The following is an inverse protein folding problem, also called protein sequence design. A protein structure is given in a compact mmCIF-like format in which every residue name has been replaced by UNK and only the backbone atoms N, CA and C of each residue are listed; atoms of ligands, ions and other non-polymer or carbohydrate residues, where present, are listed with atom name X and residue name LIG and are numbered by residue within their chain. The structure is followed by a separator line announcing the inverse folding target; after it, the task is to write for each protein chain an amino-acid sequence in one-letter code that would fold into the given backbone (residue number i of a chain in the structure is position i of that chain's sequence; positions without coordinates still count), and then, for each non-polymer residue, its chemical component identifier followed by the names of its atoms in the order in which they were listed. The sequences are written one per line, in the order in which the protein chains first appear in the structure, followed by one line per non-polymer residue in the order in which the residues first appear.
data_IF_978786609896
#
_entry.id   IF_978786609896
#
_cell.length_a   1.000
_cell.length_b   1.000
_cell.length_c   1.000
_cell.angle_alpha   90.00
_cell.angle_beta   90.00
_cell.angle_gamma   90.00
#
_symmetry.space_group_name_H-M   'P 1'
#
loop_
_entity.id
_entity.type
_entity.pdbx_description
1 polymer ?
#
# COMPACT_ATOMS: atom_id res chain seq x y z
N UNK A 1 24.00 -9.49 67.51
CA UNK A 1 24.45 -8.90 65.99
C UNK A 1 25.26 -7.44 66.61
N UNK A 2 26.96 -7.12 65.94
CA UNK A 2 27.16 -5.75 65.65
C UNK A 2 26.44 -4.68 64.97
N UNK A 3 26.23 -3.51 65.76
CA UNK A 3 26.07 -3.17 64.94
C UNK A 3 26.59 -2.25 63.92
N UNK A 4 26.43 -1.85 62.40
CA UNK A 4 27.25 -1.44 61.70
C UNK A 4 28.02 -0.36 61.99
N UNK A 5 29.45 0.31 61.28
CA UNK A 5 29.91 1.07 61.63
C UNK A 5 29.62 2.54 61.40
N UNK A 6 29.67 3.91 61.33
CA UNK A 6 28.88 4.91 60.82
C UNK A 6 29.01 4.85 59.31
N UNK A 7 29.96 4.74 58.81
CA UNK A 7 30.83 4.85 57.73
C UNK A 7 30.07 3.76 56.66
N UNK A 8 29.68 2.68 57.55
CA UNK A 8 28.64 1.59 56.00
C UNK A 8 27.41 1.74 56.33
N UNK A 9 26.59 2.23 57.70
CA UNK A 9 25.69 2.51 57.52
C UNK A 9 25.19 4.15 56.56
N UNK A 10 26.56 4.66 56.41
CA UNK A 10 26.24 6.05 55.66
C UNK A 10 26.13 5.28 54.00
N UNK A 11 26.85 4.70 53.45
CA UNK A 11 27.10 3.42 52.52
C UNK A 11 25.65 3.29 51.98
N UNK A 12 24.90 2.30 53.13
CA UNK A 12 23.64 1.70 53.05
C UNK A 12 22.48 2.42 52.31
N UNK A 13 22.65 3.89 53.27
CA UNK A 13 21.82 4.78 53.07
C UNK A 13 22.14 5.45 51.30
N UNK A 14 23.12 5.60 51.28
CA UNK A 14 23.20 6.20 49.75
C UNK A 14 22.46 5.20 48.71
N UNK A 15 23.00 4.04 49.17
CA UNK A 15 22.49 3.47 48.06
C UNK A 15 21.29 2.88 47.90
N UNK A 16 20.54 3.09 49.19
CA UNK A 16 18.79 2.84 49.04
C UNK A 16 18.46 4.07 47.94
N UNK A 17 18.99 5.17 49.15
CA UNK A 17 18.22 6.46 47.92
C UNK A 17 18.76 6.57 46.14
N UNK A 18 19.80 6.18 45.87
CA UNK A 18 19.84 5.66 44.43
C UNK A 18 19.08 4.70 43.59
N UNK A 19 18.82 3.49 44.55
CA UNK A 19 17.94 2.79 43.87
C UNK A 19 15.79 3.21 44.41
N UNK A 20 16.19 3.91 45.30
CA UNK A 20 14.59 4.29 45.20
C UNK A 20 14.55 5.53 44.15
N UNK A 21 15.64 6.32 43.64
CA UNK A 21 15.36 7.22 42.78
C UNK A 21 15.50 6.58 41.63
N UNK A 22 16.22 5.53 41.42
CA UNK A 22 16.23 4.95 39.74
C UNK A 22 14.90 4.32 39.72
N UNK A 23 14.06 3.99 40.77
CA UNK A 23 12.85 3.26 40.49
C UNK A 23 11.84 4.51 40.37
N UNK A 24 11.86 5.49 40.93
CA UNK A 24 10.74 6.52 40.62
C UNK A 24 11.07 6.89 38.78
N UNK A 25 12.34 7.55 38.49
CA UNK A 25 12.36 7.40 37.06
C UNK A 25 12.01 6.71 36.51
N UNK A 26 12.45 5.05 36.42
CA UNK A 26 12.04 3.92 35.54
C UNK A 26 10.61 3.64 35.67
N UNK A 27 9.84 4.08 36.65
CA UNK A 27 7.98 4.43 36.73
C UNK A 27 7.96 5.33 35.82
N UNK A 28 8.57 6.83 35.74
CA UNK A 28 8.00 7.70 35.01
C UNK A 28 8.24 7.77 33.66
N UNK A 29 9.52 6.66 33.42
CA UNK A 29 9.86 6.84 31.97
C UNK A 29 8.99 5.58 31.18
N UNK A 30 8.28 4.69 31.99
CA UNK A 30 7.80 3.58 31.28
C UNK A 30 8.71 2.50 30.72
N UNK A 31 9.69 2.65 30.97
CA UNK A 31 10.62 1.69 30.14
C UNK A 31 10.41 0.02 30.97
N UNK A 32 10.36 -0.60 29.94
CA UNK A 32 10.79 -2.24 30.68
C UNK A 32 11.84 -2.46 31.54
N UNK A 33 12.64 -2.14 30.51
CA UNK A 33 14.10 -2.32 30.78
C UNK A 33 14.68 -1.80 31.89
N UNK A 34 14.31 -0.69 31.88
CA UNK A 34 14.90 0.22 33.48
C UNK A 34 13.90 -0.12 34.37
N UNK A 35 12.81 -0.24 34.27
CA UNK A 35 12.08 -0.71 35.13
C UNK A 35 12.83 -1.98 36.20
N UNK A 36 12.94 -3.02 35.79
CA UNK A 36 13.74 -4.84 35.56
C UNK A 36 14.79 -4.09 36.11
N UNK A 37 15.46 -3.33 35.70
CA UNK A 37 16.94 -3.07 36.33
C UNK A 37 16.89 -2.18 37.78
N UNK A 38 15.80 -1.15 37.56
CA UNK A 38 15.72 -0.80 39.04
C UNK A 38 15.16 -1.71 40.06
N UNK A 39 14.06 -2.18 39.96
CA UNK A 39 13.91 -3.72 40.69
C UNK A 39 14.49 -4.33 41.02
N UNK A 40 15.85 -4.84 39.89
CA UNK A 40 16.89 -5.83 40.89
C UNK A 40 17.49 -4.82 41.76
N UNK A 41 17.93 -3.11 41.19
CA UNK A 41 18.79 -2.42 42.52
C UNK A 41 18.03 -2.37 43.90
N UNK A 42 16.15 -2.37 43.42
CA UNK A 42 16.31 -1.93 44.72
C UNK A 42 16.00 -3.55 45.28
N UNK A 43 15.93 -4.56 45.18
CA UNK A 43 15.90 -6.14 45.68
C UNK A 43 17.19 -6.38 46.40
N UNK A 44 18.19 -5.89 45.37
CA UNK A 44 19.78 -6.20 45.74
C UNK A 44 20.59 -5.60 47.27
N UNK A 45 19.86 -4.28 47.17
CA UNK A 45 20.13 -2.80 48.30
C UNK A 45 19.20 -3.22 49.41
N UNK A 46 18.03 -3.84 49.32
CA UNK A 46 17.29 -4.13 50.64
C UNK A 46 16.12 -3.11 50.24
N UNK A 47 16.29 -2.14 49.76
CA UNK A 47 14.79 -1.63 49.22
C UNK A 47 13.48 -1.69 50.13
N UNK A 48 12.85 -1.08 51.50
CA UNK A 48 11.76 -1.82 52.01
C UNK A 48 10.58 -0.73 51.60
N UNK A 49 10.62 -0.03 50.58
CA UNK A 49 9.27 0.92 50.10
C UNK A 49 8.53 0.02 49.28
N UNK A 50 7.55 -0.58 49.97
CA UNK A 50 7.17 -2.31 49.84
C UNK A 50 5.72 -1.69 48.56
N UNK A 51 5.34 0.05 49.10
CA UNK A 51 4.30 0.69 48.31
C UNK A 51 4.73 0.57 46.49
N UNK A 52 5.67 0.99 47.15
CA UNK A 52 6.89 1.64 45.39
C UNK A 52 7.32 0.74 44.73
N UNK A 53 8.23 -0.97 45.35
CA UNK A 53 7.64 -1.68 44.37
C UNK A 53 6.72 -2.40 43.92
N UNK A 54 5.73 -2.40 45.14
CA UNK A 54 4.24 -2.86 44.44
C UNK A 54 3.62 -1.94 43.43
N UNK A 55 4.26 -0.53 43.40
CA UNK A 55 3.66 -0.50 42.03
C UNK A 55 4.42 -0.40 40.99
N UNK A 56 5.62 -0.07 40.65
CA UNK A 56 6.43 -1.21 39.59
C UNK A 56 6.06 -1.82 39.44
N UNK A 57 6.04 -3.58 40.34
CA UNK A 57 5.65 -4.83 39.98
C UNK A 57 4.11 -4.56 39.01
N UNK A 58 3.00 -3.70 39.20
CA UNK A 58 2.03 -3.70 38.96
C UNK A 58 1.96 -2.87 37.72
N UNK A 59 2.94 -1.86 37.29
CA UNK A 59 2.93 -1.29 36.22
C UNK A 59 3.61 -2.07 34.97
N UNK A 60 5.27 -2.62 35.66
CA UNK A 60 5.72 -4.02 34.66
C UNK A 60 4.94 -4.76 34.41
N UNK A 61 3.44 -5.37 34.82
CA UNK A 61 2.64 -6.33 33.99
C UNK A 61 2.30 -5.80 33.26
N UNK A 62 1.34 -4.54 33.82
CA UNK A 62 0.85 -3.57 32.32
C UNK A 62 1.61 -3.87 31.53
N UNK A 63 2.83 -2.76 31.41
CA UNK A 63 3.57 -2.98 30.16
C UNK A 63 3.63 -4.11 29.39
N UNK A 64 3.96 -5.33 30.13
CA UNK A 64 4.14 -6.79 29.19
C UNK A 64 2.57 -7.57 29.09
N UNK A 65 1.58 -6.83 29.49
CA UNK A 65 0.47 -7.45 29.06
C UNK A 65 0.17 -6.22 28.03
N UNK A 66 0.58 -5.25 27.74
CA UNK A 66 0.38 -4.02 25.99
C UNK A 66 1.37 -4.86 25.45
N UNK A 67 2.87 -5.24 25.53
CA UNK A 67 3.59 -5.77 24.73
C UNK A 67 3.26 -6.94 23.90
N UNK A 68 2.59 -8.01 24.97
CA UNK A 68 1.88 -9.14 24.25
C UNK A 68 0.96 -9.14 23.31
N UNK A 69 0.15 -8.38 24.00
CA UNK A 69 -1.34 -7.46 22.83
C UNK A 69 -0.92 -6.98 21.84
N UNK A 70 0.44 -6.19 21.45
CA UNK A 70 0.94 -5.80 20.75
C UNK A 70 2.11 -7.01 19.46
N UNK A 71 2.26 -7.33 20.37
CA UNK A 71 2.93 -8.71 19.79
C UNK A 71 2.15 -10.22 18.38
N UNK A 72 0.66 -9.97 19.55
CA UNK A 72 -0.33 -10.52 18.89
C UNK A 72 -0.98 -10.01 17.46
N UNK A 73 -1.35 -8.73 17.58
CA UNK A 73 -1.47 -7.22 16.62
C UNK A 73 -0.46 -7.70 15.50
N UNK A 74 0.99 -7.70 15.93
CA UNK A 74 2.03 -7.32 14.86
C UNK A 74 1.60 -8.93 13.85
N UNK A 75 1.97 -10.12 14.94
CA UNK A 75 1.61 -11.27 13.83
C UNK A 75 0.73 -11.45 12.96
N UNK A 76 -0.87 -11.16 13.42
CA UNK A 76 -1.99 -10.96 12.39
C UNK A 76 -1.92 -10.41 11.35
N UNK A 77 -1.30 -8.87 11.80
CA UNK A 77 -0.95 -8.10 10.69
C UNK A 77 0.16 -8.40 9.32
N UNK A 78 1.01 -9.10 10.25
CA UNK A 78 2.27 -9.93 8.66
C UNK A 78 1.21 -11.55 8.33
N UNK A 79 0.18 -12.00 8.76
CA UNK A 79 -0.53 -12.85 8.48
C UNK A 79 -0.96 -12.09 7.60
N UNK A 80 -1.80 -11.39 7.43
CA UNK A 80 -2.55 -10.40 6.87
C UNK A 80 -2.49 -9.69 5.51
N UNK A 81 -0.98 -9.59 5.68
CA UNK A 81 0.06 -9.02 4.42
C UNK A 81 -1.17 -7.54 3.50
N UNK A 82 -1.49 -7.13 4.91
CA UNK A 82 -2.39 -5.36 4.46
C UNK A 82 -1.35 -4.59 4.73
N UNK A 83 -0.72 -3.69 3.88
CA UNK A 83 0.49 -2.77 4.48
C UNK A 83 -0.28 -1.72 5.19
N UNK A 84 -1.48 -1.35 5.19
CA UNK A 84 -2.11 0.13 6.24
C UNK A 84 -2.02 -0.64 7.68
N UNK A 85 -2.66 -1.49 7.77
CA UNK A 85 -2.82 -2.40 9.20
C UNK A 85 -1.33 -3.14 9.53
N UNK A 86 -0.59 -3.42 8.93
CA UNK A 86 1.13 -3.65 9.42
C UNK A 86 1.74 -2.48 9.84
N UNK A 87 1.57 -1.23 8.59
CA UNK A 87 2.27 -0.39 9.70
C UNK A 87 1.28 0.24 10.83
N UNK A 88 0.18 0.05 11.19
CA UNK A 88 -0.06 0.53 12.32
C UNK A 88 0.19 -0.20 13.02
N UNK A 89 0.33 -1.74 13.32
CA UNK A 89 0.71 -2.69 13.97
C UNK A 89 2.25 -2.26 14.67
N UNK A 90 2.76 -1.77 13.78
CA UNK A 90 4.62 -1.88 13.73
C UNK A 90 4.39 -0.82 14.42
N UNK A 91 3.59 0.27 14.19
CA UNK A 91 3.73 1.61 15.29
C UNK A 91 3.22 1.26 16.55
N UNK A 92 2.62 0.43 16.42
CA UNK A 92 1.63 -0.17 18.21
C UNK A 92 2.87 -0.86 19.00
N UNK A 93 3.66 -1.63 18.34
CA UNK A 93 4.65 -2.31 18.49
C UNK A 93 5.33 -2.02 19.43
N UNK A 94 5.98 -0.50 18.15
CA UNK A 94 7.32 -0.04 18.90
C UNK A 94 7.07 0.91 20.48
N UNK A 95 5.46 1.56 20.21
CA UNK A 95 5.02 1.77 21.59
C UNK A 95 5.30 0.85 23.00
N UNK A 96 4.41 -0.05 22.68
CA UNK A 96 4.61 -1.08 23.44
C UNK A 96 5.84 -1.75 23.87
N UNK A 97 6.99 -1.18 23.42
CA UNK A 97 7.97 -1.96 23.63
C UNK A 97 8.72 -2.96 23.12
N UNK A 98 7.94 -3.90 22.03
CA UNK A 98 8.27 -4.86 21.50
C UNK A 98 9.60 -5.11 20.93
N UNK A 99 10.46 -6.32 21.18
CA UNK A 99 11.66 -6.47 20.58
C UNK A 99 12.49 -5.79 19.31
N UNK A 100 13.01 -5.27 18.80
CA UNK A 100 13.26 -4.83 17.77
C UNK A 100 13.90 -6.04 16.32
N UNK A 101 14.03 -7.05 17.24
CA UNK A 101 14.19 -8.57 15.90
C UNK A 101 12.77 -8.85 15.65
N UNK A 102 11.67 -8.60 16.16
CA UNK A 102 10.52 -8.73 15.71
C UNK A 102 9.94 -7.68 15.14
N UNK A 103 10.27 -6.36 15.25
CA UNK A 103 9.64 -5.75 14.43
C UNK A 103 10.29 -5.19 12.92
N UNK A 104 11.78 -5.75 13.27
CA UNK A 104 12.43 -5.60 12.05
C UNK A 104 12.73 -6.32 10.66
N UNK A 105 11.62 -7.64 10.99
CA UNK A 105 11.08 -8.92 10.11
C UNK A 105 10.01 -8.19 10.08
N UNK A 106 8.82 -7.41 9.80
CA UNK A 106 7.91 -6.53 9.97
C UNK A 106 7.66 -5.26 8.97
N UNK A 107 8.88 -4.63 9.50
CA UNK A 107 9.11 -3.49 8.68
C UNK A 107 9.61 -3.98 7.44
N UNK A 108 10.41 -5.12 7.53
CA UNK A 108 11.05 -5.37 6.20
C UNK A 108 10.00 -6.06 5.08
N UNK A 109 9.10 -6.51 5.54
CA UNK A 109 7.75 -6.84 4.64
C UNK A 109 7.01 -6.12 4.77
N UNK A 110 6.94 -4.90 5.00
CA UNK A 110 5.50 -3.23 5.00
C UNK A 110 6.22 -2.98 3.47
N UNK A 111 8.20 -2.73 4.26
CA UNK A 111 8.55 -2.33 2.52
C UNK A 111 8.23 -3.10 1.20
N UNK A 112 8.50 -4.28 1.60
CA UNK A 112 8.48 -5.27 0.22
C UNK A 112 6.89 -5.09 -0.30
N UNK A 113 6.04 -5.26 0.78
CA UNK A 113 4.17 -4.98 0.36
C UNK A 113 4.32 -3.54 -0.38
N UNK A 114 4.49 -2.50 0.12
CA UNK A 114 4.83 -1.03 -0.52
C UNK A 114 5.06 -0.76 -1.92
N UNK A 115 6.83 -1.59 -2.22
CA UNK A 115 7.08 -1.24 -3.08
C UNK A 115 6.41 -2.18 -4.32
N UNK A 116 5.40 -3.42 -3.87
CA UNK A 116 4.48 -3.66 -4.88
C UNK A 116 3.21 -3.06 -5.39
N UNK A 117 3.03 -1.93 -4.43
CA UNK A 117 1.94 -1.28 -4.43
C UNK A 117 2.25 -0.39 -5.83
N UNK A 118 3.50 0.64 -5.03
CA UNK A 118 4.19 1.41 -6.09
C UNK A 118 4.58 0.82 -7.22
N UNK A 119 4.83 -0.32 -7.79
CA UNK A 119 4.84 -1.20 -9.23
C UNK A 119 3.94 -0.82 -9.96
N UNK A 120 2.66 -1.63 -9.37
CA UNK A 120 1.23 -1.11 -9.50
C UNK A 120 0.93 0.12 -10.30
N UNK A 121 1.24 1.22 -9.46
CA UNK A 121 0.93 2.53 -9.70
C UNK A 121 1.43 2.90 -10.90
N UNK A 122 3.22 2.92 -10.87
CA UNK A 122 3.63 3.36 -12.03
C UNK A 122 4.05 2.37 -13.21
N UNK A 123 3.12 1.34 -13.47
CA UNK A 123 2.72 0.44 -14.37
C UNK A 123 2.32 0.89 -15.60
N UNK A 124 3.39 1.20 -16.93
CA UNK A 124 2.40 1.60 -18.30
C UNK A 124 2.39 0.54 -18.75
N UNK A 125 0.91 0.76 -19.11
CA UNK A 125 0.51 0.22 -20.37
C UNK A 125 -0.03 -1.38 -19.47
N UNK A 126 -0.59 -2.14 -20.58
CA UNK A 126 -1.26 -3.25 -19.83
C UNK A 126 -0.66 -4.22 -19.30
N UNK A 127 0.59 -4.46 -20.47
CA UNK A 127 1.61 -6.02 -19.87
C UNK A 127 2.46 -5.24 -18.88
N UNK A 128 2.69 -4.10 -18.40
CA UNK A 128 3.35 -4.08 -17.14
C UNK A 128 2.37 -3.89 -16.40
N UNK A 129 1.18 -3.67 -16.32
CA UNK A 129 0.28 -4.11 -15.04
C UNK A 129 -0.28 -5.25 -15.20
N UNK A 130 -0.08 -5.81 -16.20
CA UNK A 130 -0.79 -7.00 -15.64
C UNK A 130 0.66 -7.98 -15.10
N UNK A 131 1.86 -8.05 -15.32
CA UNK A 131 3.11 -8.13 -14.44
C UNK A 131 3.35 -7.95 -13.44
N UNK A 132 3.03 -6.58 -12.97
CA UNK A 132 2.54 -6.09 -11.62
C UNK A 132 1.94 -6.56 -10.30
N UNK A 133 0.35 -6.42 -11.33
CA UNK A 133 -0.33 -7.53 -10.59
C UNK A 133 -0.22 -9.00 -10.35
N UNK A 134 0.50 -9.41 -11.03
CA UNK A 134 1.05 -10.88 -10.82
C UNK A 134 2.02 -11.09 -9.76
N UNK A 135 3.23 -10.21 -9.51
CA UNK A 135 4.16 -10.27 -8.69
C UNK A 135 3.82 -10.08 -7.62
N UNK A 136 2.21 -9.03 -7.57
CA UNK A 136 1.69 -8.78 -6.21
C UNK A 136 0.63 -9.38 -5.55
N UNK A 137 0.11 -10.49 -6.49
CA UNK A 137 -0.95 -11.60 -6.29
C UNK A 137 0.39 -13.01 -5.45
N UNK A 138 0.86 -13.02 -6.64
CA UNK A 138 2.39 -13.86 -5.36
C UNK A 138 2.57 -13.55 -4.44
N UNK A 139 2.86 -12.39 -4.03
CA UNK A 139 3.09 -11.55 -2.98
C UNK A 139 1.93 -11.93 -1.62
N UNK A 140 0.89 -12.28 -2.19
CA UNK A 140 -0.46 -12.42 -1.46
C UNK A 140 -1.11 -10.90 -0.65
N UNK A 141 -0.85 -10.58 -1.28
CA UNK A 141 -1.68 -8.74 -1.21
C UNK A 141 -3.04 -9.07 -0.98
N UNK A 142 -3.81 -8.36 -0.37
CA UNK A 142 -5.37 -8.56 -0.34
C UNK A 142 -5.91 -8.18 -1.81
N UNK A 143 -6.67 -8.91 -2.28
CA UNK A 143 -7.64 -8.18 -3.67
C UNK A 143 -7.76 -7.05 -3.33
N UNK A 144 -8.46 -6.92 -2.04
CA UNK A 144 -9.60 -5.74 -2.31
C UNK A 144 -8.32 -4.70 -2.04
N UNK A 145 -7.22 -4.28 -2.08
CA UNK A 145 -5.92 -3.61 -2.64
C UNK A 145 -5.84 -3.24 -4.41
N UNK A 146 -5.92 -4.79 -5.07
CA UNK A 146 -5.86 -4.96 -5.99
C UNK A 146 -7.05 -4.51 -7.24
N UNK A 147 -7.96 -4.59 -6.61
CA UNK A 147 -9.66 -4.28 -7.30
C UNK A 147 -9.36 -3.15 -8.27
N UNK A 148 -8.58 -1.70 -8.22
CA UNK A 148 -8.80 -1.23 -8.52
C UNK A 148 -8.16 -0.87 -10.27
N UNK A 149 -6.65 -1.63 -10.03
CA UNK A 149 -5.47 -1.29 -11.25
C UNK A 149 -6.13 -2.88 -11.74
N UNK A 150 -6.71 -3.58 -11.36
CA UNK A 150 -7.39 -4.71 -12.03
C UNK A 150 -8.09 -4.35 -13.00
N UNK A 151 -9.24 -3.33 -12.39
CA UNK A 151 -10.08 -2.57 -13.75
C UNK A 151 -9.55 -1.65 -14.56
N UNK A 152 -8.62 -0.92 -14.07
CA UNK A 152 -7.73 -0.40 -15.24
C UNK A 152 -6.82 -1.24 -16.15
N UNK A 153 -6.37 -2.24 -15.47
CA UNK A 153 -5.66 -3.52 -16.61
C UNK A 153 -7.01 -3.85 -17.64
N UNK A 154 -8.12 -4.34 -17.39
CA UNK A 154 -9.53 -4.70 -17.97
C UNK A 154 -9.70 -3.90 -19.48
N UNK A 155 -9.49 -2.41 -18.64
CA UNK A 155 -9.82 -1.09 -19.47
C UNK A 155 -8.47 -1.06 -21.00
N UNK A 156 -7.40 -1.16 -19.82
CA UNK A 156 -6.03 -1.07 -21.44
C UNK A 156 -6.77 -2.50 -22.09
N UNK A 157 -6.55 -3.27 -21.86
CA UNK A 157 -7.03 -4.38 -23.17
C UNK A 157 -8.32 -4.46 -23.88
N UNK A 158 -9.38 -4.11 -23.28
CA UNK A 158 -10.38 -3.80 -24.21
C UNK A 158 -10.18 -2.61 -24.61
N UNK A 159 -8.93 -1.57 -24.38
CA UNK A 159 -9.05 -0.69 -25.27
C UNK A 159 -8.15 -1.15 -26.60
N UNK A 160 -6.69 -1.74 -25.84
CA UNK A 160 -6.03 -2.68 -26.92
C UNK A 160 -6.99 -3.56 -28.01
N UNK A 161 -7.92 -3.95 -27.91
CA UNK A 161 -8.80 -4.87 -28.31
C UNK A 161 -9.63 -4.35 -29.61
N UNK A 162 -10.05 -2.85 -29.02
CA UNK A 162 -10.37 -2.10 -30.01
C UNK A 162 -9.72 -1.21 -30.88
N UNK A 163 -8.98 -0.97 -30.50
CA UNK A 163 -7.52 -0.75 -31.85
C UNK A 163 -7.05 -1.82 -32.63
N UNK A 164 -7.15 -2.87 -32.34
CA UNK A 164 -7.03 -4.31 -32.89
C UNK A 164 -8.54 -4.37 -34.17
N UNK A 165 -9.46 -4.18 -33.48
CA UNK A 165 -10.52 -4.38 -34.10
C UNK A 165 -10.82 -3.55 -35.58
N UNK A 166 -10.45 -2.65 -35.38
CA UNK A 166 -10.33 -1.33 -36.51
C UNK A 166 -11.37 -0.27 -35.95
N UNK A 167 -12.37 -0.48 -34.74
CA UNK A 167 -13.50 -0.25 -34.99
C UNK A 167 -14.01 1.08 -34.22
N UNK A 168 -14.43 2.67 -34.77
CA UNK A 168 -14.23 3.73 -33.98
C UNK A 168 -15.16 4.02 -32.77
N UNK A 169 -16.05 3.17 -32.76
CA UNK A 169 -17.22 3.30 -32.16
C UNK A 169 -16.81 2.39 -30.89
N UNK A 170 -16.61 1.36 -30.56
CA UNK A 170 -15.84 0.42 -30.15
C UNK A 170 -14.55 0.98 -29.16
N UNK A 171 -14.09 1.66 -30.11
CA UNK A 171 -12.56 2.68 -29.66
C UNK A 171 -12.90 3.52 -28.76
N UNK A 172 -14.36 4.55 -29.05
CA UNK A 172 -14.62 5.37 -28.56
C UNK A 172 -15.36 5.14 -27.23
N UNK A 173 -15.68 3.98 -27.14
CA UNK A 173 -16.30 3.61 -25.78
C UNK A 173 -15.55 2.52 -24.89
N UNK A 174 -14.40 2.39 -24.99
CA UNK A 174 -13.04 2.20 -24.32
C UNK A 174 -12.63 3.20 -24.02
N UNK A 175 -11.86 3.96 -24.69
CA UNK A 175 -11.56 5.27 -24.25
C UNK A 175 -12.42 6.13 -23.17
N UNK A 176 -13.69 6.29 -23.25
CA UNK A 176 -14.33 7.08 -21.96
C UNK A 176 -14.21 5.76 -20.84
N UNK A 177 -14.43 4.43 -21.30
CA UNK A 177 -14.11 3.38 -19.90
C UNK A 177 -12.97 3.54 -19.09
N UNK A 178 -11.77 3.52 -19.93
CA UNK A 178 -10.85 3.75 -19.25
C UNK A 178 -10.34 5.17 -18.46
N UNK A 179 -11.24 6.01 -18.82
CA UNK A 179 -10.93 7.44 -18.78
C UNK A 179 -11.85 7.53 -17.13
N UNK A 180 -12.95 6.78 -17.40
CA UNK A 180 -13.46 6.43 -16.36
C UNK A 180 -13.04 5.75 -14.83
N UNK A 181 -12.02 5.14 -15.71
CA UNK A 181 -11.59 3.84 -14.83
C UNK A 181 -10.38 4.75 -13.63
N UNK A 182 -9.69 5.58 -13.99
CA UNK A 182 -8.49 6.42 -13.40
C UNK A 182 -7.17 5.96 -14.25
N UNK A 183 -7.74 5.23 -15.72
CA UNK A 183 -6.18 5.50 -16.52
C UNK A 183 -5.49 6.70 -16.90
N UNK A 184 -4.26 6.84 -16.41
CA UNK A 184 -3.37 7.76 -16.59
C UNK A 184 -3.64 8.68 -18.15
N UNK A 185 -3.51 9.90 -17.80
CA UNK A 185 -3.87 10.61 -19.37
C UNK A 185 -2.30 10.45 -20.33
N UNK A 186 -1.91 10.34 -19.93
CA UNK A 186 -0.64 9.79 -20.73
C UNK A 186 -0.53 8.56 -21.32
N UNK A 187 -0.81 7.59 -21.02
CA UNK A 187 -1.12 5.90 -21.73
C UNK A 187 -2.48 6.33 -22.30
N UNK A 188 -3.73 7.11 -22.55
CA UNK A 188 -4.36 6.98 -23.16
C UNK A 188 -3.98 7.62 -24.35
N UNK A 189 -2.63 8.95 -24.76
CA UNK A 189 -2.47 9.92 -25.62
C UNK A 189 -2.53 9.29 -26.48
N UNK A 190 -2.01 8.12 -27.00
CA UNK A 190 -1.60 7.74 -28.48
C UNK A 190 -3.44 6.70 -29.11
N UNK A 191 -3.79 6.68 -27.83
CA UNK A 191 -5.05 5.43 -28.48
C UNK A 191 -6.16 7.22 -28.93
N UNK A 192 -5.92 8.29 -28.19
CA UNK A 192 -6.91 9.21 -28.20
C UNK A 192 -6.24 9.97 -29.85
N UNK A 193 -4.99 10.20 -30.33
CA UNK A 193 -4.80 10.31 -31.56
C UNK A 193 -5.36 9.26 -32.74
N UNK A 194 -5.16 7.87 -32.88
CA UNK A 194 -5.72 7.04 -33.29
C UNK A 194 -7.24 7.51 -33.69
N UNK A 195 -7.78 7.69 -32.20
CA UNK A 195 -9.24 7.94 -32.89
C UNK A 195 -9.33 9.06 -33.18
N UNK A 196 -9.03 10.09 -33.10
CA UNK A 196 -9.20 11.87 -33.86
C UNK A 196 -8.73 10.99 -35.25
N UNK A 197 -7.81 10.52 -35.82
CA UNK A 197 -7.45 10.45 -37.41
C UNK A 197 -8.71 9.34 -37.64
N UNK A 198 -9.12 8.43 -36.85
CA UNK A 198 -10.20 7.44 -36.94
C UNK A 198 -11.51 8.26 -37.29
N UNK A 199 -11.74 9.01 -35.94
CA UNK A 199 -12.85 9.64 -36.46
C UNK A 199 -13.31 10.70 -37.28
N UNK A 200 -12.42 11.18 -37.78
CA UNK A 200 -12.18 12.49 -39.12
C UNK A 200 -12.26 11.78 -40.49
N UNK A 201 -11.90 10.37 -40.52
CA UNK A 201 -11.66 9.31 -41.74
C UNK A 201 -13.01 9.29 -41.88
N UNK A 202 -13.63 8.73 -40.58
CA UNK A 202 -15.36 7.73 -40.64
C UNK A 202 -15.98 8.89 -40.98
N UNK A 203 -15.66 10.42 -40.27
CA UNK A 203 -16.84 11.66 -40.88
C UNK A 203 -16.52 11.66 -42.49
N UNK A 204 -15.49 11.70 -43.33
CA UNK A 204 -15.60 12.23 -44.57
C UNK A 204 -16.33 10.95 -45.58
N UNK A 205 -15.91 9.66 -44.98
CA UNK A 205 -16.88 8.56 -45.89
C UNK A 205 -18.22 9.01 -45.86
N UNK A 206 -18.70 9.09 -44.57
CA UNK A 206 -20.01 9.37 -44.51
C UNK A 206 -20.84 10.44 -45.42
N UNK A 207 -19.92 11.73 -45.34
CA UNK A 207 -19.97 12.80 -45.86
C UNK A 207 -19.99 12.79 -47.56
N UNK A 208 -19.09 12.07 -48.18
CA UNK A 208 -19.09 11.76 -49.11
C UNK A 208 -19.89 10.27 -49.95
N UNK A 209 -20.69 9.66 -49.00
CA UNK A 209 -21.56 8.88 -48.80
C UNK A 209 -23.09 9.50 -49.36
N UNK A 210 -23.27 10.56 -48.35
CA UNK A 210 -24.37 11.82 -48.60
C UNK A 210 -24.59 12.66 -49.61
N UNK A 211 -23.38 12.88 -50.14
CA UNK A 211 -23.00 13.90 -51.07
C UNK A 211 -23.36 13.13 -52.52
N UNK A 212 -23.73 11.47 -52.91
CA UNK A 212 -23.73 10.68 -53.24
C UNK A 212 -22.44 10.41 -54.85
N UNK A 213 -21.45 11.08 -54.06
CA UNK A 213 -19.80 11.57 -55.13
C UNK A 213 -19.22 10.19 -54.61
N UNK A 214 -19.28 9.29 -55.69
CA UNK A 214 -18.53 8.35 -55.67
C UNK A 214 -17.46 7.84 -55.88
N UNK A 215 -16.54 9.46 -56.25
CA UNK A 215 -14.87 9.21 -56.80
C UNK A 215 -14.44 9.70 -55.35
N UNK A 216 -15.07 11.04 -54.70
CA UNK A 216 -15.09 10.73 -53.13
C UNK A 216 -15.31 10.19 -52.27
N UNK A 217 -16.37 9.17 -52.18
CA UNK A 217 -16.09 8.02 -51.20
C UNK A 217 -15.42 7.08 -51.64
N UNK A 218 -15.12 6.88 -52.95
CA UNK A 218 -14.04 5.75 -53.26
C UNK A 218 -12.65 5.91 -52.12
N UNK A 219 -12.21 7.09 -52.91
CA UNK A 219 -10.69 7.96 -51.68
C UNK A 219 -11.15 8.09 -50.16
N UNK A 220 -11.88 8.27 -50.20
CA UNK A 220 -12.16 8.27 -48.37
C UNK A 220 -12.23 6.55 -47.95
N UNK A 221 -13.00 5.94 -48.50
CA UNK A 221 -12.80 4.29 -48.07
C UNK A 221 -11.18 4.25 -48.08
N UNK A 222 -10.53 4.25 -49.12
CA UNK A 222 -9.30 3.64 -48.93
C UNK A 222 -8.46 4.33 -47.96
N UNK A 223 -8.56 5.58 -48.07
CA UNK A 223 -7.58 6.24 -46.70
C UNK A 223 -8.10 5.68 -45.84
N UNK A 224 -9.29 5.44 -45.16
CA UNK A 224 -9.91 4.58 -43.78
C UNK A 224 -9.37 3.41 -43.31
N UNK A 225 -9.56 2.65 -44.88
CA UNK A 225 -8.65 1.39 -44.89
C UNK A 225 -7.17 1.70 -44.39
N UNK A 226 -6.20 2.38 -45.39
CA UNK A 226 -5.38 2.94 -44.81
C UNK A 226 -4.71 2.91 -43.52
N UNK A 227 -5.58 3.64 -42.77
CA UNK A 227 -5.64 4.08 -41.26
C UNK A 227 -5.90 2.95 -40.38
N UNK A 228 -6.73 1.89 -40.66
CA UNK A 228 -6.64 0.23 -40.25
C UNK A 228 -8.13 0.55 -40.13
N UNK A 229 -9.05 1.72 -40.66
CA UNK A 229 -9.89 0.93 -39.83
C UNK A 229 -11.11 -0.46 -40.66
N UNK A 230 -11.38 -1.18 -39.96
CA UNK A 230 -12.46 -2.06 -40.24
C UNK A 230 -13.36 -1.87 -41.31
N UNK A 231 -13.48 -2.68 -42.36
CA UNK A 231 -14.04 -2.45 -43.47
C UNK A 231 -15.30 -3.25 -43.20
N UNK A 232 -15.69 -3.54 -42.12
CA UNK A 232 -17.69 -4.59 -41.77
C UNK A 232 -18.24 -2.69 -41.72
N UNK A 233 -17.07 -1.97 -41.13
CA UNK A 233 -17.77 -0.58 -40.27
C UNK A 233 -18.26 0.75 -41.66
N UNK A 234 -17.10 0.43 -42.65
CA UNK A 234 -17.46 1.35 -43.80
C UNK A 234 -18.47 0.81 -44.75
N UNK A 235 -19.00 -0.61 -44.80
CA UNK A 235 -20.03 -1.17 -45.54
C UNK A 235 -21.56 -1.12 -45.37
N UNK A 236 -21.32 -0.63 -44.15
CA UNK A 236 -23.13 0.00 -43.25
C UNK A 236 -23.35 1.26 -43.40
N UNK A 237 -22.70 2.37 -43.92
CA UNK A 237 -23.22 4.06 -43.79
C UNK A 237 -24.42 4.08 -43.17
N UNK A 238 -25.27 3.22 -43.34
CA UNK A 238 -26.80 3.25 -43.50
C UNK A 238 -27.42 3.26 -41.67
N UNK A 239 -26.54 3.25 -40.07
CA UNK A 239 -26.81 2.70 -39.13
C UNK A 239 -26.78 4.01 -38.29
N UNK A 240 -26.16 5.31 -38.92
CA UNK A 240 -26.51 6.62 -38.11
C UNK A 240 -27.37 6.97 -38.13
N UNK A 241 -28.45 6.95 -37.71
CA UNK A 241 -29.77 7.69 -37.06
C UNK A 241 -29.78 7.91 -35.70
#
# INVERSE_FOLDING_TARGET
MGLPSQEQAEVVLVSLQMSETMLREALDAEVITDLLAALASAEQTGLREDDLIARANSELRRLHEEQSQARDGLREAVAGRNPEELHEAVETAEMAQVPEDEIDEAQALLEELEGFLDDIELAKGAEQRGAALAAARAAQIPEALLQEAEMQLNRLEALRAALVAGDVEELRRALRNAEMSGVNAHELADAKSVFQEWSSAALEVDVAAAMADSTRLLKAIEEAKRLGINRQILEEPSRVQ
#
